data_IF_981000315831
#
_entry.id   IF_981000315831
#
_cell.length_a   1.000
_cell.length_b   1.000
_cell.length_c   1.000
_cell.angle_alpha   90.00
_cell.angle_beta   90.00
_cell.angle_gamma   90.00
#
_symmetry.space_group_name_H-M   'P 1'
#
loop_
_entity.id
_entity.type
_entity.pdbx_description
1 polymer ?
#
# COMPACT_ATOMS: atom_id res chain seq x y z
N UNK A 1 -19.71 -16.52 -21.95
CA UNK A 1 -18.18 -15.88 -21.46
C UNK A 1 -17.79 -15.91 -20.49
N UNK A 2 -17.42 -16.83 -19.20
CA UNK A 2 -17.55 -16.82 -18.10
C UNK A 2 -16.04 -15.86 -17.79
N UNK A 3 -16.46 -14.97 -17.03
CA UNK A 3 -15.21 -14.25 -16.40
C UNK A 3 -15.06 -14.91 -14.97
N UNK A 4 -13.84 -15.31 -14.95
CA UNK A 4 -13.39 -15.81 -13.45
C UNK A 4 -13.58 -14.66 -12.19
N UNK A 5 -14.91 -14.75 -11.72
CA UNK A 5 -14.37 -13.93 -10.11
C UNK A 5 -13.17 -14.86 -9.17
N UNK A 6 -12.36 -13.35 -9.35
CA UNK A 6 -11.56 -13.48 -8.66
C UNK A 6 -12.09 -12.47 -7.02
N UNK A 7 -12.89 -13.69 -6.37
CA UNK A 7 -13.32 -13.17 -5.26
C UNK A 7 -12.15 -13.56 -4.15
N UNK A 8 -10.94 -12.68 -4.48
CA UNK A 8 -9.94 -12.55 -3.22
C UNK A 8 -10.69 -11.91 -2.31
N UNK A 9 -11.20 -12.00 -1.34
CA UNK A 9 -11.70 -11.20 -0.53
C UNK A 9 -10.66 -10.37 0.35
N UNK A 10 -10.04 -9.45 0.10
CA UNK A 10 -9.87 -8.33 0.97
C UNK A 10 -10.75 -7.44 1.34
N UNK A 11 -11.61 -8.21 2.20
CA UNK A 11 -12.45 -7.35 3.51
C UNK A 11 -11.70 -6.90 4.74
N UNK A 12 -12.00 -5.78 4.33
CA UNK A 12 -11.45 -5.18 5.52
C UNK A 12 -12.14 -5.04 6.92
N UNK A 13 -11.36 -6.02 7.80
CA UNK A 13 -12.16 -6.87 8.85
C UNK A 13 -13.01 -5.05 9.55
N UNK A 14 -14.37 -5.12 10.18
CA UNK A 14 -15.43 -4.32 10.36
C UNK A 14 -16.27 -3.69 9.35
N UNK A 15 -15.54 -3.75 7.89
CA UNK A 15 -16.56 -3.00 7.11
C UNK A 15 -17.77 -4.02 6.43
N UNK A 16 -18.65 -3.49 6.28
CA UNK A 16 -20.00 -4.34 5.36
C UNK A 16 -20.21 -3.74 4.16
N UNK A 17 -19.76 -4.81 2.99
CA UNK A 17 -20.18 -4.50 1.11
C UNK A 17 -20.78 -4.19 0.86
N UNK A 18 -22.15 -3.72 1.48
CA UNK A 18 -23.38 -3.37 1.14
C UNK A 18 -23.31 -1.71 0.41
N UNK A 19 -21.95 -0.60 0.57
CA UNK A 19 -22.15 0.38 0.19
C UNK A 19 -21.13 1.17 -0.21
N UNK A 20 -19.80 0.24 -0.42
CA UNK A 20 -18.42 0.25 -0.74
C UNK A 20 -17.93 -0.32 -2.01
N UNK A 21 -17.21 0.19 -2.54
CA UNK A 21 -16.48 -0.18 -3.90
C UNK A 21 -15.19 -1.01 -2.83
N UNK A 22 -14.75 -1.86 -3.13
CA UNK A 22 -13.81 -2.91 -2.58
C UNK A 22 -12.80 -2.61 -4.07
N UNK A 23 -11.88 -2.43 -4.12
CA UNK A 23 -10.68 -3.02 -5.31
C UNK A 23 -9.47 -3.29 -4.73
N UNK A 24 -9.31 -4.48 -5.44
CA UNK A 24 -7.92 -4.90 -4.85
C UNK A 24 -7.08 -5.19 -6.45
N UNK A 25 -6.40 -4.26 -6.82
CA UNK A 25 -5.29 -4.55 -7.79
C UNK A 25 -4.28 -5.39 -7.15
N UNK A 26 -3.42 -6.10 -7.92
CA UNK A 26 -2.45 -6.50 -7.64
C UNK A 26 -1.49 -6.74 -8.68
N UNK A 27 -0.50 -5.89 -8.86
CA UNK A 27 1.02 -5.60 -9.82
C UNK A 27 1.98 -5.20 -8.68
N UNK A 28 3.68 -6.22 -8.97
CA UNK A 28 4.34 -5.88 -8.42
C UNK A 28 4.60 -6.12 -7.22
N UNK A 29 3.87 -6.50 -6.43
CA UNK A 29 3.79 -6.87 -5.05
C UNK A 29 3.31 -6.32 -4.08
N UNK A 30 2.41 -4.80 -4.88
CA UNK A 30 1.65 -3.63 -3.92
C UNK A 30 0.39 -3.99 -4.33
N UNK A 31 -0.60 -3.77 -3.32
CA UNK A 31 -1.99 -4.43 -3.33
C UNK A 31 -2.74 -2.50 -3.03
N UNK A 32 -3.65 -2.09 -3.27
CA UNK A 32 -4.27 -1.60 -2.61
C UNK A 32 -5.69 -1.32 -2.70
N UNK A 33 -7.10 -1.45 -1.58
CA UNK A 33 -8.08 -1.50 -1.06
C UNK A 33 -8.41 0.38 -0.64
N UNK A 34 -9.80 0.72 -1.05
CA UNK A 34 -9.94 1.98 -0.45
C UNK A 34 -11.63 1.94 -0.18
N UNK A 35 -11.88 2.44 1.12
CA UNK A 35 -13.45 2.21 1.83
C UNK A 35 -13.72 3.40 1.50
N UNK A 36 -14.45 4.16 0.59
CA UNK A 36 -14.91 5.71 -0.18
C UNK A 36 -16.38 5.54 -0.32
N UNK A 37 -17.01 6.70 0.23
CA UNK A 37 -18.04 7.15 -0.70
C UNK A 37 -18.59 7.20 -2.20
N UNK A 38 -17.35 7.57 -2.46
CA UNK A 38 -17.44 7.38 -4.07
C UNK A 38 -15.80 7.50 -4.82
N UNK A 39 -16.00 6.08 -5.17
CA UNK A 39 -14.79 5.46 -5.79
C UNK A 39 -14.78 5.28 -7.44
N UNK A 40 -13.61 6.79 -7.67
CA UNK A 40 -13.59 6.52 -9.18
C UNK A 40 -13.45 4.77 -9.63
N UNK A 41 -13.34 4.10 -11.25
CA UNK A 41 -13.02 3.46 -11.76
C UNK A 41 -11.80 3.47 -12.44
N UNK A 42 -10.99 4.95 -12.13
CA UNK A 42 -9.64 4.46 -12.31
C UNK A 42 -8.69 4.64 -11.29
N UNK A 43 -9.34 4.05 -9.89
CA UNK A 43 -8.21 4.29 -8.75
C UNK A 43 -7.84 2.80 -8.61
N UNK A 44 -6.80 2.52 -8.12
CA UNK A 44 -5.87 1.86 -8.31
C UNK A 44 -4.40 1.46 -7.83
N UNK A 45 -3.86 0.60 -8.33
CA UNK A 45 -2.25 0.98 -7.94
C UNK A 45 -1.42 0.21 -9.78
N UNK A 46 -0.64 1.29 -9.75
CA UNK A 46 0.42 1.64 -10.81
C UNK A 46 1.92 1.23 -10.79
N UNK A 47 2.53 0.67 -11.58
CA UNK A 47 4.00 0.11 -11.76
C UNK A 47 5.08 1.04 -12.54
N UNK A 48 3.71 2.03 -13.51
CA UNK A 48 4.69 2.49 -14.03
C UNK A 48 5.34 3.91 -13.89
N UNK A 49 5.37 4.05 -12.32
CA UNK A 49 6.43 5.63 -11.69
C UNK A 49 7.38 5.04 -11.69
N UNK A 50 7.87 6.11 -12.58
CA UNK A 50 9.50 5.64 -12.74
C UNK A 50 9.81 6.90 -11.85
N UNK A 51 9.64 6.93 -10.49
CA UNK A 51 10.82 6.88 -9.53
C UNK A 51 12.32 7.18 -10.18
N UNK A 52 13.08 7.95 -9.79
CA UNK A 52 14.47 7.60 -9.96
C UNK A 52 15.38 7.09 -9.16
N UNK A 53 15.86 5.68 -9.33
CA UNK A 53 16.62 5.25 -8.42
C UNK A 53 16.93 6.23 -6.89
N UNK A 54 17.32 7.54 -7.34
CA UNK A 54 18.00 8.70 -6.25
C UNK A 54 16.69 8.82 -4.99
N UNK A 55 15.22 8.75 -5.79
CA UNK A 55 14.25 9.51 -4.77
C UNK A 55 13.83 8.49 -3.89
N UNK A 56 13.78 7.07 -3.97
CA UNK A 56 13.70 5.86 -3.39
C UNK A 56 14.60 5.93 -2.34
N UNK A 57 14.12 5.49 -1.38
CA UNK A 57 14.59 5.34 0.27
C UNK A 57 15.70 4.34 0.21
N UNK A 58 17.21 4.76 0.77
CA UNK A 58 18.07 3.41 0.55
C UNK A 58 17.95 2.49 1.28
N UNK A 59 16.73 2.40 2.32
CA UNK A 59 16.22 1.47 3.42
C UNK A 59 14.67 0.58 2.27
N UNK A 60 14.40 0.83 1.30
CA UNK A 60 13.48 0.41 0.11
C UNK A 60 13.59 -0.90 -0.13
N UNK A 61 13.00 -1.97 0.69
CA UNK A 61 12.66 -3.71 0.26
C UNK A 61 11.89 -3.76 -0.65
N UNK A 62 10.78 -2.91 -1.46
CA UNK A 62 10.41 -3.24 -2.74
C UNK A 62 10.50 -2.38 -3.87
N UNK A 63 10.00 -2.48 -5.23
CA UNK A 63 9.65 -1.16 -5.43
C UNK A 63 8.51 -0.29 -5.54
N UNK A 64 9.03 1.17 -5.86
CA UNK A 64 8.03 1.96 -5.41
C UNK A 64 7.02 1.94 -6.49
N UNK A 65 5.27 2.01 -6.06
CA UNK A 65 4.25 2.18 -6.76
C UNK A 65 3.26 3.20 -6.48
N UNK A 66 2.83 3.63 -7.57
CA UNK A 66 1.80 4.84 -7.42
C UNK A 66 0.45 4.45 -7.31
N UNK A 67 -0.16 5.03 -6.96
CA UNK A 67 -1.79 5.26 -5.99
C UNK A 67 -2.02 6.20 -7.34
N UNK A 68 -3.15 5.44 -8.36
CA UNK A 68 -3.78 6.69 -9.16
C UNK A 68 -5.15 6.59 -8.42
N UNK A 69 -5.63 7.74 -9.17
CA UNK A 69 -7.40 8.00 -8.66
C UNK A 69 -7.87 8.54 -7.73
N UNK A 70 -6.62 8.71 -6.22
CA UNK A 70 -6.85 9.50 -5.25
C UNK A 70 -7.40 10.45 -4.93
N UNK A 71 -7.09 11.48 -6.29
CA UNK A 71 -8.02 13.03 -6.63
C UNK A 71 -9.91 12.73 -6.36
N UNK A 72 -10.19 11.39 -6.75
CA UNK A 72 -11.09 11.62 -7.09
C UNK A 72 -12.07 10.32 -6.23
N UNK A 73 -11.40 10.48 -5.24
CA UNK A 73 -11.90 9.95 -4.37
C UNK A 73 -12.32 10.81 -3.15
N UNK A 74 -13.45 10.58 -3.22
CA UNK A 74 -14.84 11.34 -2.45
C UNK A 74 -15.22 10.53 -1.12
N UNK A 75 -14.80 11.03 0.19
CA UNK A 75 -15.57 10.60 1.56
C UNK A 75 -15.24 9.34 2.09
N UNK A 76 -13.24 9.29 2.00
CA UNK A 76 -12.86 7.98 2.49
C UNK A 76 -12.87 8.16 3.73
N UNK A 77 -13.50 6.83 4.21
CA UNK A 77 -13.67 6.05 5.31
C UNK A 77 -11.99 5.26 6.32
N UNK A 78 -11.73 4.34 4.93
CA UNK A 78 -10.58 3.71 5.15
C UNK A 78 -9.73 3.13 4.09
N UNK A 79 -8.56 3.50 4.53
CA UNK A 79 -7.67 2.86 3.18
C UNK A 79 -6.78 1.26 3.48
N UNK A 80 -6.48 0.43 2.80
CA UNK A 80 -5.71 -0.91 3.26
C UNK A 80 -5.31 -0.22 1.70
N UNK A 81 -3.17 -0.73 2.26
CA UNK A 81 -2.27 -0.76 1.36
C UNK A 81 -1.68 -1.30 1.74
N UNK A 82 -1.16 -2.67 0.72
CA UNK A 82 -0.26 -3.64 1.28
C UNK A 82 1.05 -4.11 0.11
N UNK A 83 1.98 -4.08 0.31
CA UNK A 83 3.35 -3.85 -0.04
C UNK A 83 4.02 -5.38 -0.01
N UNK A 84 4.52 -6.07 -0.91
CA UNK A 84 5.27 -7.54 -0.82
C UNK A 84 6.64 -6.77 -0.68
N UNK A 85 7.82 -7.46 0.63
CA UNK A 85 8.92 -6.95 0.67
C UNK A 85 10.05 -7.89 0.41
N UNK A 86 10.65 -7.47 0.20
CA UNK A 86 11.99 -8.33 0.22
C UNK A 86 12.68 -8.50 1.33
N UNK A 87 12.55 -9.91 1.96
CA UNK A 87 12.94 -9.74 3.26
C UNK A 87 14.97 -10.26 3.13
N UNK A 88 15.19 -10.67 2.23
CA UNK A 88 16.70 -10.45 1.92
C UNK A 88 17.44 -9.37 1.91
N UNK A 89 16.71 -8.64 1.50
CA UNK A 89 17.07 -6.56 1.76
C UNK A 89 17.49 -6.13 3.09
N UNK A 90 17.27 -7.12 4.42
CA UNK A 90 16.95 -6.84 5.41
C UNK A 90 18.72 -6.84 6.12
N UNK A 91 18.90 -5.70 6.75
CA UNK A 91 20.00 -5.77 7.60
C UNK A 91 20.51 -6.84 8.18
N UNK A 92 21.38 -8.05 9.01
CA UNK A 92 22.25 -8.53 9.99
C UNK A 92 21.27 -8.26 11.21
N UNK A 93 20.42 -8.85 11.21
CA UNK A 93 20.25 -8.58 12.92
C UNK A 93 18.69 -7.49 12.91
N UNK A 94 18.35 -7.16 11.68
CA UNK A 94 17.25 -6.77 11.85
C UNK A 94 15.92 -7.67 12.07
N UNK A 95 14.78 -7.35 12.45
CA UNK A 95 13.38 -7.97 12.82
C UNK A 95 13.26 -7.86 11.41
N UNK A 96 11.96 -9.27 11.07
CA UNK A 96 11.82 -9.07 9.47
C UNK A 96 10.36 -8.31 9.99
N UNK A 97 9.96 -7.80 11.45
CA UNK A 97 8.71 -7.51 11.35
C UNK A 97 8.77 -6.10 11.46
N UNK A 98 10.10 -5.26 11.35
CA UNK A 98 10.88 -3.80 11.60
C UNK A 98 10.92 -3.23 9.50
N UNK A 99 9.57 -3.74 9.08
CA UNK A 99 9.21 -2.68 7.86
C UNK A 99 8.05 -2.20 7.73
N UNK A 100 7.94 -1.09 7.57
CA UNK A 100 6.82 0.12 7.21
C UNK A 100 6.15 0.33 5.87
N UNK A 101 5.33 0.64 5.73
CA UNK A 101 4.94 1.20 4.33
C UNK A 101 5.15 2.90 4.32
N UNK A 102 6.33 3.25 3.41
CA UNK A 102 6.45 4.38 3.41
C UNK A 102 5.40 5.11 1.76
N UNK A 103 5.38 6.64 2.22
CA UNK A 103 4.61 7.10 1.41
C UNK A 103 5.28 8.79 0.98
N UNK A 104 5.24 8.82 -0.29
CA UNK A 104 6.45 10.01 -0.74
C UNK A 104 5.70 11.44 -0.79
N UNK A 105 5.76 12.22 0.02
CA UNK A 105 5.29 13.48 0.16
C UNK A 105 5.81 14.69 -0.01
N UNK A 106 5.76 15.79 -0.47
CA UNK A 106 6.54 16.99 -0.52
C UNK A 106 7.52 17.28 0.39
N UNK A 107 7.64 16.85 1.38
CA UNK A 107 8.32 16.89 2.54
C UNK A 107 9.85 15.55 2.47
N UNK A 108 9.83 14.43 1.82
CA UNK A 108 10.26 13.23 1.49
C UNK A 108 9.51 12.50 2.16
N UNK A 109 10.37 11.02 2.02
CA UNK A 109 9.53 9.97 2.51
C UNK A 109 8.71 9.96 3.94
N UNK A 110 7.71 9.88 4.04
CA UNK A 110 6.96 9.28 5.29
C UNK A 110 6.54 8.10 5.41
N UNK A 111 7.01 7.25 7.20
CA UNK A 111 6.50 6.26 7.32
C UNK A 111 4.74 5.75 7.11
N UNK A 112 4.46 5.19 7.28
CA UNK A 112 2.78 4.64 7.83
C UNK A 112 2.35 3.83 9.32
N UNK A 113 1.99 3.92 10.00
CA UNK A 113 0.81 2.45 10.76
C UNK A 113 0.75 1.09 10.02
N UNK A 114 2.08 0.59 10.08
CA UNK A 114 1.66 -0.45 9.19
C UNK A 114 2.41 -1.94 10.06
N UNK A 115 1.52 -3.19 9.66
CA UNK A 115 1.56 -4.34 10.29
C UNK A 115 2.02 -5.47 9.26
N UNK A 116 2.99 -6.05 9.47
CA UNK A 116 3.65 -7.08 8.94
C UNK A 116 3.16 -8.46 9.27
N UNK A 117 3.09 -8.85 7.40
CA UNK A 117 2.56 -10.35 7.92
C UNK A 117 3.78 -11.33 7.32
N UNK A 118 4.16 -11.87 8.68
CA UNK A 118 5.35 -12.81 8.24
C UNK A 118 5.30 -14.06 7.46
N UNK A 119 3.52 -14.42 6.98
CA UNK A 119 3.75 -15.79 6.25
C UNK A 119 3.33 -15.61 4.80
N UNK A 120 3.13 -13.67 4.63
CA UNK A 120 2.74 -13.48 3.20
C UNK A 120 3.76 -12.59 2.99
N UNK A 121 5.04 -12.39 3.89
CA UNK A 121 6.20 -11.62 3.69
C UNK A 121 5.66 -10.14 3.01
N UNK A 122 4.19 -9.78 3.50
CA UNK A 122 3.94 -8.57 3.17
C UNK A 122 3.45 -7.29 4.22
N UNK A 123 3.62 -6.26 4.20
CA UNK A 123 3.39 -5.00 4.97
C UNK A 123 2.26 -4.74 4.56
N UNK A 124 1.71 -4.21 5.92
CA UNK A 124 0.06 -3.69 5.24
C UNK A 124 0.10 -2.31 6.75
N UNK A 125 -0.37 -1.45 5.30
CA UNK A 125 -0.70 0.13 6.10
C UNK A 125 -2.66 0.33 6.21
N UNK A 126 -2.69 0.61 7.00
CA UNK A 126 -4.02 0.97 7.22
C UNK A 126 -4.06 2.65 7.65
N UNK A 127 -5.06 2.97 6.94
CA UNK A 127 -5.03 5.02 7.46
C UNK A 127 -6.68 5.02 7.31
N UNK A 128 -7.30 5.44 7.77
CA UNK A 128 -8.90 6.20 8.08
C UNK A 128 -8.78 7.66 7.48
N UNK A 129 -8.15 7.65 6.52
CA UNK A 129 -7.96 9.18 5.52
C UNK A 129 -7.07 9.06 4.05
N UNK A 130 -6.87 9.49 3.35
CA UNK A 130 -6.24 9.54 1.71
C UNK A 130 -5.01 9.59 1.94
N UNK A 131 -4.02 9.05 1.99
CA UNK A 131 -2.46 8.78 2.16
C UNK A 131 -2.41 10.47 1.67
N UNK A 132 -1.05 11.00 2.27
CA UNK A 132 -0.47 12.30 2.12
C UNK A 132 0.21 12.14 0.98
N UNK A 133 0.57 11.00 0.11
CA UNK A 133 1.10 11.12 -1.04
C UNK A 133 0.48 9.90 -2.49
N UNK A 134 0.68 9.76 -3.30
CA UNK A 134 0.17 8.87 -4.41
C UNK A 134 1.96 7.77 -4.28
N UNK A 135 2.91 8.07 -4.41
CA UNK A 135 3.53 6.63 -4.50
C UNK A 135 4.22 6.25 -2.60
N UNK A 136 3.93 4.97 -3.11
CA UNK A 136 4.43 4.30 -2.09
C UNK A 136 5.61 3.06 -1.97
N UNK A 137 6.07 2.39 -0.64
CA UNK A 137 6.92 1.59 -1.03
C UNK A 137 7.18 1.00 0.68
N UNK A 138 7.63 -0.08 0.17
CA UNK A 138 8.05 -0.66 1.81
C UNK A 138 9.50 -0.56 1.83
N UNK A 139 9.90 0.12 3.12
CA UNK A 139 10.65 0.18 3.89
C UNK A 139 11.61 -0.51 5.09
N UNK A 140 12.74 -0.61 5.00
CA UNK A 140 13.18 -0.90 6.59
C UNK A 140 12.58 0.41 7.76
N UNK A 141 12.19 -0.41 9.14
CA UNK A 141 12.32 0.62 9.56
C UNK A 141 12.76 1.11 10.83
N UNK A 142 13.62 0.12 11.33
CA UNK A 142 14.09 -0.11 12.43
C UNK A 142 13.51 1.02 14.26
N UNK A 143 12.48 1.28 14.39
CA UNK A 143 11.65 1.93 15.35
C UNK A 143 12.40 3.06 16.18
N UNK A 144 12.94 3.79 15.51
CA UNK A 144 13.88 5.28 16.20
C UNK A 144 12.72 6.12 15.34
N UNK A 145 11.80 6.34 15.91
CA UNK A 145 11.00 7.45 16.12
C UNK A 145 10.19 7.84 17.12
#
# INVERSE_FOLDING_TARGET
MYIPLFESTMSIPGYRSSDTAEFALEFGGARAAVVASDVPDGFGVDDSVRCSPADVPADALAEPVELVGLDGLAGVSAMRIEVDYDPTGLPPGASPTDVAVAVETDGGWETLDSTVDLAETTVTAVLNERPPGSTIVAVYDDGEH
#
